data_IF_601095991239
#
_entry.id   IF_601095991239
#
_cell.length_a   1.000
_cell.length_b   1.000
_cell.length_c   1.000
_cell.angle_alpha   90.00
_cell.angle_beta   90.00
_cell.angle_gamma   90.00
#
_symmetry.space_group_name_H-M   'P 1'
#
loop_
_entity.id
_entity.type
_entity.pdbx_description
1 polymer ?
#
# COMPACT_ATOMS: atom_id res chain seq x y z
N UNK A 1 -13.99 23.32 -3.67
CA UNK A 1 -13.23 22.96 -3.00
C UNK A 1 -13.11 22.56 -1.49
N UNK A 2 -13.33 21.58 -1.12
CA UNK A 2 -13.57 21.27 0.50
C UNK A 2 -13.30 22.39 1.42
N UNK A 3 -13.94 22.27 2.03
CA UNK A 3 -13.95 23.22 3.19
C UNK A 3 -13.00 22.65 4.12
N UNK A 4 -12.22 23.41 4.99
CA UNK A 4 -11.06 22.95 6.25
C UNK A 4 -11.90 22.22 7.08
N UNK A 5 -13.08 22.21 7.77
CA UNK A 5 -13.53 21.33 8.18
C UNK A 5 -13.77 19.77 7.84
N UNK A 6 -14.23 20.03 6.39
CA UNK A 6 -14.51 18.62 5.32
C UNK A 6 -13.61 17.80 5.68
N UNK A 7 -12.47 18.10 5.42
CA UNK A 7 -11.02 17.93 5.91
C UNK A 7 -10.39 17.03 6.75
N UNK A 8 -10.60 17.64 7.84
CA UNK A 8 -10.66 17.35 9.09
C UNK A 8 -11.27 16.35 9.54
N UNK A 9 -12.64 16.24 9.17
CA UNK A 9 -13.25 15.09 9.26
C UNK A 9 -13.05 14.17 8.52
N UNK A 10 -12.63 14.16 7.22
CA UNK A 10 -12.09 13.24 6.72
C UNK A 10 -10.84 12.49 7.01
N UNK A 11 -9.68 13.09 7.34
CA UNK A 11 -8.85 12.86 8.24
C UNK A 11 -8.82 11.78 9.78
N UNK A 12 -10.30 12.38 10.80
CA UNK A 12 -10.85 11.47 12.02
C UNK A 12 -11.34 10.54 11.03
N UNK A 13 -12.31 10.16 10.33
CA UNK A 13 -12.53 9.25 9.63
C UNK A 13 -11.80 8.36 9.41
N UNK A 14 -10.62 8.30 8.42
CA UNK A 14 -9.31 7.92 7.79
C UNK A 14 -8.82 7.22 9.09
N UNK A 15 -8.12 7.76 10.21
CA UNK A 15 -7.72 7.57 11.26
C UNK A 15 -8.47 6.25 12.29
N UNK A 16 -9.80 6.84 12.32
CA UNK A 16 -10.96 5.72 13.49
C UNK A 16 -10.94 4.53 12.75
N UNK A 17 -10.46 4.42 10.95
CA UNK A 17 -10.84 3.29 9.99
C UNK A 17 -9.88 2.21 10.06
N UNK A 18 -8.35 2.85 10.95
CA UNK A 18 -7.29 2.14 10.52
C UNK A 18 -7.09 1.32 9.43
N UNK A 19 -6.95 1.59 8.55
CA UNK A 19 -7.14 0.95 7.18
C UNK A 19 -5.49 1.03 6.36
N UNK A 20 -4.82 1.86 6.82
CA UNK A 20 -3.27 2.17 6.60
C UNK A 20 -2.26 1.64 7.56
N UNK A 21 -2.48 1.00 8.58
CA UNK A 21 -1.55 0.93 9.05
C UNK A 21 -0.89 -0.86 8.70
N UNK A 22 0.23 -0.79 9.60
CA UNK A 22 1.41 -1.98 9.02
C UNK A 22 0.47 -3.47 9.00
N UNK A 23 0.83 -4.04 7.44
CA UNK A 23 0.27 -5.23 7.57
C UNK A 23 -1.16 -4.93 7.00
N UNK A 24 -1.56 -3.94 6.27
CA UNK A 24 -3.02 -3.90 5.68
C UNK A 24 -2.28 -3.78 4.24
N UNK A 25 -2.99 -4.65 3.59
CA UNK A 25 -3.05 -4.65 1.83
C UNK A 25 -4.56 -4.20 1.22
N UNK A 26 -3.96 -3.16 0.22
CA UNK A 26 -4.83 -2.50 -0.63
C UNK A 26 -4.59 -2.87 -2.11
N UNK A 27 -5.38 -2.32 -3.21
CA UNK A 27 -4.94 -2.18 -4.47
C UNK A 27 -4.57 -0.36 -5.11
N UNK A 28 -3.71 0.15 -5.54
CA UNK A 28 -3.04 0.76 -5.83
C UNK A 28 -3.02 0.75 -7.48
N UNK A 29 -4.01 1.97 -7.84
CA UNK A 29 -4.48 2.31 -8.97
C UNK A 29 -3.09 2.56 -10.01
N UNK A 30 -3.16 1.99 -11.26
CA UNK A 30 -1.89 2.38 -12.05
C UNK A 30 -1.45 3.87 -12.26
N UNK A 31 -2.53 4.92 -12.50
CA UNK A 31 -2.48 6.41 -12.12
C UNK A 31 -1.43 6.48 -11.48
N UNK A 32 -1.69 6.33 -9.96
CA UNK A 32 -0.62 6.61 -8.89
C UNK A 32 0.18 5.97 -8.84
N UNK A 33 0.45 4.79 -9.22
CA UNK A 33 2.04 4.24 -9.62
C UNK A 33 2.67 5.00 -10.59
N UNK A 34 2.30 5.14 -11.75
CA UNK A 34 2.80 6.27 -12.74
C UNK A 34 3.42 7.15 -12.16
N UNK A 35 2.45 8.17 -11.30
CA UNK A 35 2.44 9.34 -10.73
C UNK A 35 4.23 9.60 -9.82
N UNK A 36 3.31 8.33 -8.86
CA UNK A 36 4.11 8.43 -7.47
C UNK A 36 5.95 7.55 -7.64
N UNK A 37 6.00 6.54 -8.28
CA UNK A 37 7.47 5.65 -8.80
C UNK A 37 7.97 5.86 -9.91
N UNK A 38 9.14 6.74 -10.19
CA UNK A 38 10.36 6.98 -11.20
C UNK A 38 10.88 5.44 -11.18
N UNK A 39 10.26 5.97 -12.64
CA UNK A 39 10.97 4.43 -13.84
C UNK A 39 9.98 3.65 -13.77
N UNK A 40 8.71 3.80 -13.27
CA UNK A 40 7.59 2.80 -13.79
C UNK A 40 7.78 2.96 -14.88
N UNK A 41 6.84 1.60 -15.60
CA UNK A 41 6.36 1.48 -17.25
C UNK A 41 5.35 2.65 -17.33
N UNK A 42 5.42 3.53 -18.50
CA UNK A 42 4.58 4.24 -18.44
C UNK A 42 3.07 3.46 -19.74
N UNK A 43 3.95 2.98 -20.38
CA UNK A 43 3.21 1.94 -21.39
C UNK A 43 2.24 0.94 -20.66
N UNK A 44 2.30 0.53 -19.27
CA UNK A 44 1.56 -0.86 -18.94
C UNK A 44 -0.24 -0.39 -18.56
N UNK A 45 -0.84 -1.17 -19.46
CA UNK A 45 -2.22 -1.44 -19.08
C UNK A 45 -3.19 -1.99 -18.13
N UNK A 46 -2.12 -2.37 -17.22
CA UNK A 46 -2.82 -2.61 -15.82
C UNK A 46 -4.21 -1.61 -14.93
N UNK A 47 -4.79 -2.69 -14.09
CA UNK A 47 -6.26 -1.49 -13.82
C UNK A 47 -5.32 -1.17 -12.86
N UNK A 48 -4.50 -1.87 -11.88
CA UNK A 48 -3.33 -1.31 -10.84
C UNK A 48 -2.81 -2.74 -10.31
N UNK A 49 -1.75 -2.39 -8.72
CA UNK A 49 -1.35 -3.56 -8.62
C UNK A 49 -1.31 -3.55 -6.77
N UNK A 50 -1.21 -4.78 -5.86
CA UNK A 50 -1.51 -4.81 -4.96
C UNK A 50 -0.10 -4.12 -3.92
N UNK A 51 -0.62 -3.61 -2.52
CA UNK A 51 -0.12 -2.33 -2.11
C UNK A 51 0.02 -3.38 -0.48
N UNK A 52 1.06 -2.47 0.27
CA UNK A 52 0.93 -3.78 1.54
C UNK A 52 1.72 -2.49 2.17
N UNK A 53 0.65 -2.03 3.09
CA UNK A 53 1.04 -0.97 4.25
C UNK A 53 2.43 -1.34 4.77
N UNK A 54 3.50 -0.74 5.20
CA UNK A 54 4.65 -1.27 6.02
C UNK A 54 4.66 0.12 7.17
N UNK A 55 3.57 1.47 7.10
CA UNK A 55 3.68 2.54 8.32
C UNK A 55 3.30 1.80 9.31
N UNK A 56 3.78 2.48 10.63
CA UNK A 56 3.57 2.22 12.00
C UNK A 56 3.40 3.56 12.13
N UNK A 57 3.07 4.68 12.17
CA UNK A 57 3.07 6.05 12.23
C UNK A 57 1.57 6.15 12.44
N UNK A 58 1.12 6.73 13.26
CA UNK A 58 -0.10 7.21 12.76
C UNK A 58 -0.23 8.48 12.31
N UNK A 59 -0.95 9.12 10.81
CA UNK A 59 -1.48 9.77 10.51
C UNK A 59 -2.21 11.63 10.97
N UNK A 60 -1.28 12.24 10.76
CA UNK A 60 -1.97 13.16 11.60
C UNK A 60 -2.47 14.84 10.35
N UNK A 61 -2.06 14.46 9.25
CA UNK A 61 -2.41 15.27 8.45
C UNK A 61 -2.67 14.69 7.41
N UNK A 62 -3.27 14.89 6.32
CA UNK A 62 -4.06 14.39 4.94
C UNK A 62 -2.54 14.31 3.84
N UNK A 63 -1.79 15.49 4.41
CA UNK A 63 -0.72 14.92 3.41
C UNK A 63 0.88 14.16 4.20
N UNK A 64 0.45 13.68 5.13
CA UNK A 64 1.25 12.75 5.67
C UNK A 64 1.47 11.32 4.44
N UNK A 65 2.72 10.80 5.11
CA UNK A 65 3.25 10.33 3.77
C UNK A 65 2.80 8.60 4.55
N UNK A 66 2.30 7.63 3.90
CA UNK A 66 1.95 5.93 4.05
C UNK A 66 2.99 5.78 3.12
N UNK A 67 3.91 5.00 3.96
CA UNK A 67 4.88 4.05 2.68
C UNK A 67 4.32 2.58 2.50
N UNK A 68 4.33 2.17 1.34
CA UNK A 68 3.22 1.08 0.71
C UNK A 68 4.78 0.01 0.06
N UNK A 69 4.63 -0.92 0.20
CA UNK A 69 5.51 -1.51 -0.60
C UNK A 69 4.78 -2.31 -2.10
N UNK A 70 4.98 -2.52 -3.37
CA UNK A 70 4.10 -2.77 -4.36
C UNK A 70 4.24 -4.48 -4.75
N UNK A 71 3.39 -4.86 -4.73
CA UNK A 71 3.03 -6.50 -5.15
C UNK A 71 4.16 -6.20 -6.61
N UNK A 72 5.05 -7.60 -7.03
CA UNK A 72 5.19 -8.00 -8.07
C UNK A 72 4.72 -9.90 -8.24
N UNK A 73 4.99 -10.45 -9.38
CA UNK A 73 4.48 -11.37 -9.47
C UNK A 73 5.80 -12.68 -9.25
N UNK A 74 7.14 -11.93 -9.46
CA UNK A 74 8.25 -12.69 -9.62
C UNK A 74 9.28 -12.11 -8.49
N UNK A 75 9.50 -12.82 -7.22
CA UNK A 75 10.86 -12.40 -6.20
C UNK A 75 11.66 -12.19 -6.83
N UNK A 76 12.20 -11.15 -5.77
CA UNK A 76 13.54 -9.78 -6.54
C UNK A 76 13.80 -9.44 -5.38
N UNK A 77 15.08 -10.02 -4.84
CA UNK A 77 16.33 -9.77 -3.83
C UNK A 77 15.12 -10.56 -2.53
N UNK A 78 15.39 -9.88 -1.71
CA UNK A 78 14.72 -10.33 -0.15
C UNK A 78 13.03 -10.19 -0.21
N UNK A 79 12.29 -10.51 -0.28
CA UNK A 79 10.53 -10.22 -0.33
C UNK A 79 9.96 -11.44 0.21
N UNK A 80 8.75 -10.52 0.79
CA UNK A 80 7.57 -11.31 1.36
C UNK A 80 6.75 -12.21 0.58
N UNK A 81 6.23 -13.41 0.30
CA UNK A 81 5.15 -13.97 -0.42
C UNK A 81 4.13 -14.18 0.43
N UNK A 82 3.09 -13.36 -0.18
CA UNK A 82 1.56 -13.83 0.48
C UNK A 82 0.65 -14.29 -0.91
N UNK A 83 -0.09 -14.92 -0.45
CA UNK A 83 -0.96 -15.87 -1.39
C UNK A 83 -2.11 -15.16 -1.29
N UNK A 84 -3.19 -15.16 -1.89
CA UNK A 84 -4.63 -14.82 -2.05
C UNK A 84 -5.15 -13.18 -2.32
N UNK A 85 -4.27 -12.58 -2.46
CA UNK A 85 -3.67 -10.99 -2.85
C UNK A 85 -4.87 -10.80 -3.78
N UNK A 86 -5.32 -11.66 -4.78
CA UNK A 86 -6.25 -10.88 -6.04
C UNK A 86 -7.06 -11.92 -6.21
N UNK A 87 -8.33 -11.65 -6.59
CA UNK A 87 -9.72 -12.00 -6.83
C UNK A 87 -9.27 -13.22 -8.06
N UNK A 88 -9.94 -14.40 -8.16
CA UNK A 88 -9.80 -15.43 -8.84
C UNK A 88 -8.19 -16.06 -9.14
N UNK A 89 -6.94 -15.52 -8.39
CA UNK A 89 -5.77 -16.52 -8.58
C UNK A 89 -5.74 -17.68 -7.80
N UNK A 90 -5.08 -18.30 -8.13
CA UNK A 90 -5.07 -19.79 -8.05
C UNK A 90 -4.50 -19.28 -6.40
N UNK A 91 -4.64 -20.54 -5.29
CA UNK A 91 -4.47 -20.39 -4.04
C UNK A 91 -3.01 -20.70 -3.84
N UNK A 92 -2.26 -21.58 -5.01
CA UNK A 92 -0.69 -21.50 -4.38
C UNK A 92 -0.24 -20.27 -5.54
N UNK A 93 -0.45 -19.37 -6.08
CA UNK A 93 -0.41 -17.73 -6.37
C UNK A 93 0.38 -17.12 -5.59
N UNK A 94 1.32 -16.84 -5.76
CA UNK A 94 2.31 -15.56 -4.87
C UNK A 94 2.44 -14.70 -5.89
N UNK A 95 1.89 -13.60 -4.38
CA UNK A 95 2.33 -12.05 -4.88
C UNK A 95 3.68 -11.76 -4.00
N UNK A 96 4.92 -11.62 -4.68
CA UNK A 96 5.83 -10.88 -4.12
C UNK A 96 5.99 -9.73 -3.69
N UNK A 97 6.28 -8.71 -1.98
CA UNK A 97 6.35 -7.53 -2.22
C UNK A 97 7.85 -7.15 -1.29
N UNK A 98 8.62 -6.30 -1.96
CA UNK A 98 10.30 -6.34 -1.91
C UNK A 98 10.26 -5.22 -1.02
N UNK A 99 11.34 -4.74 -0.28
CA UNK A 99 11.05 -3.78 0.53
C UNK A 99 12.02 -2.55 -0.40
N UNK A 100 12.45 -2.83 -1.52
CA UNK A 100 13.28 -1.64 -1.90
C UNK A 100 12.05 -0.56 -3.03
N UNK A 101 12.33 0.65 -2.66
CA UNK A 101 11.71 1.79 -2.99
C UNK A 101 10.15 1.67 -2.59
N UNK A 102 9.53 1.97 -1.26
CA UNK A 102 8.22 1.49 -0.72
C UNK A 102 7.86 2.85 -1.46
N UNK A 103 6.38 2.90 -2.31
CA UNK A 103 5.65 3.72 -2.51
C UNK A 103 4.89 5.22 -1.67
N UNK A 104 5.50 6.26 -1.73
CA UNK A 104 4.76 6.80 -0.58
C UNK A 104 3.75 7.42 -1.17
N UNK A 105 2.73 7.33 -0.48
CA UNK A 105 0.89 7.40 -0.97
C UNK A 105 0.45 8.16 0.58
N UNK A 106 -0.38 9.44 0.20
CA UNK A 106 -1.12 10.29 1.07
C UNK A 106 -2.85 9.75 1.27
N UNK A 107 -3.14 10.15 2.59
CA UNK A 107 -4.76 9.71 2.95
C UNK A 107 -5.43 10.24 1.51
N UNK A 108 -5.22 11.71 1.00
CA UNK A 108 -5.67 11.92 0.35
C UNK A 108 -6.34 11.25 -0.91
N UNK A 109 -5.44 10.03 -1.08
CA UNK A 109 -5.53 9.13 -2.34
C UNK A 109 -6.33 8.03 -1.98
N UNK A 110 -7.49 7.89 -0.70
CA UNK A 110 -7.71 6.86 -0.42
C UNK A 110 -9.30 7.03 -0.43
N UNK A 111 -9.56 8.77 -0.32
CA UNK A 111 -10.91 9.06 -0.76
C UNK A 111 -11.29 9.68 -1.77
N UNK A 112 -12.56 9.34 -2.42
CA UNK A 112 -12.99 10.09 -3.55
C UNK A 112 -13.68 11.30 -2.85
N UNK A 113 -13.09 12.33 -3.63
CA UNK A 113 -13.30 13.94 -3.92
C UNK A 113 -14.09 14.40 -4.59
N UNK A 114 -14.59 15.59 -4.39
CA UNK A 114 -15.18 15.87 -5.70
C UNK A 114 -14.76 16.51 -7.02
N UNK A 115 -13.27 16.25 -6.70
CA UNK A 115 -12.27 16.77 -7.64
C UNK A 115 -11.34 15.60 -8.50
N UNK A 116 -11.47 14.36 -7.63
CA UNK A 116 -10.61 12.95 -8.33
C UNK A 116 -11.32 12.28 -7.34
N UNK A 117 -10.76 11.05 -8.49
CA UNK A 117 -11.55 9.85 -7.96
C UNK A 117 -10.34 9.33 -6.81
N UNK A 118 -10.98 7.96 -5.84
CA UNK A 118 -9.80 7.47 -5.25
C UNK A 118 -8.78 6.81 -5.64
N UNK A 119 -7.83 6.74 -5.84
CA UNK A 119 -6.31 5.80 -6.25
C UNK A 119 -6.47 4.66 -5.65
N UNK A 120 -6.50 4.61 -4.54
CA UNK A 120 -5.97 3.16 -3.65
C UNK A 120 -7.72 2.11 -3.29
N UNK A 121 -7.58 1.41 -3.68
CA UNK A 121 -8.86 0.40 -3.26
C UNK A 121 -8.49 -0.58 -1.77
N UNK A 122 -9.59 -0.71 -1.57
CA UNK A 122 -9.78 -1.94 -0.11
C UNK A 122 -8.90 -2.98 -0.87
N UNK A 123 -8.56 -3.64 -0.58
CA UNK A 123 -8.10 -5.21 -0.81
C UNK A 123 -9.02 -6.47 -0.04
N UNK A 124 -10.07 -6.51 -0.93
CA UNK A 124 -11.56 -6.97 -0.10
C UNK A 124 -11.39 -8.83 -0.15
N UNK A 125 -10.44 -8.92 -0.75
CA UNK A 125 -9.85 -10.18 -0.93
C UNK A 125 -9.17 -10.89 0.27
N UNK A 126 -7.98 -10.14 0.58
CA UNK A 126 -7.67 -10.43 1.80
C UNK A 126 -6.84 -8.95 2.22
N UNK A 127 -7.58 -8.14 3.04
CA UNK A 127 -7.61 -7.17 3.23
C UNK A 127 -6.28 -6.91 4.35
N UNK A 128 -5.87 -7.69 4.97
CA UNK A 128 -4.72 -7.97 5.99
C UNK A 128 -3.87 -8.93 5.68
N UNK A 129 -2.77 -9.10 6.09
CA UNK A 129 -1.68 -9.90 6.44
C UNK A 129 -1.94 -11.16 7.29
N UNK A 130 -2.17 -12.73 7.14
CA UNK A 130 -1.96 -13.24 8.34
C UNK A 130 -1.15 -12.89 9.32
N UNK A 131 -0.98 -13.87 10.53
CA UNK A 131 -0.12 -13.97 11.16
C UNK A 131 0.80 -14.29 11.10
N UNK A 132 1.16 -15.52 10.31
CA UNK A 132 2.74 -15.55 10.00
C UNK A 132 3.04 -14.58 8.82
N UNK A 133 2.57 -14.56 7.79
CA UNK A 133 2.97 -13.48 6.80
C UNK A 133 3.56 -12.03 7.04
N UNK A 134 2.96 -11.55 8.72
CA UNK A 134 2.82 -10.69 9.36
C UNK A 134 4.73 -10.59 10.24
N UNK A 135 4.43 -11.88 10.50
CA UNK A 135 6.02 -12.05 11.41
C UNK A 135 7.29 -11.65 10.41
N UNK A 136 6.74 -12.58 8.88
CA UNK A 136 7.91 -12.46 8.30
C UNK A 136 7.92 -10.93 7.56
N UNK A 137 7.11 -10.19 7.21
CA UNK A 137 6.94 -8.42 7.18
C UNK A 137 8.21 -8.25 8.27
N UNK A 138 7.76 -8.21 9.72
CA UNK A 138 8.68 -8.04 10.78
C UNK A 138 10.12 -8.29 10.47
N UNK A 139 10.52 -9.62 10.30
CA UNK A 139 11.58 -10.05 9.94
C UNK A 139 12.84 -8.85 9.25
N UNK A 140 11.92 -9.48 7.57
CA UNK A 140 12.21 -8.52 6.25
C UNK A 140 12.64 -7.56 6.69
N UNK A 141 11.76 -6.73 7.28
CA UNK A 141 12.23 -4.69 7.76
C UNK A 141 12.97 -4.91 8.75
N UNK A 142 13.30 -5.81 9.69
CA UNK A 142 13.96 -5.42 10.77
C UNK A 142 15.41 -5.83 10.48
N UNK A 143 15.47 -6.80 9.53
CA UNK A 143 17.14 -7.02 8.74
C UNK A 143 17.98 -5.51 7.97
N UNK A 144 17.36 -4.87 7.71
CA UNK A 144 17.55 -3.62 6.86
C UNK A 144 17.96 -2.78 7.77
N UNK A 145 18.06 -2.40 9.13
CA UNK A 145 18.60 -1.82 10.36
C UNK A 145 19.84 -2.45 10.68
N UNK A 146 20.97 -3.17 9.70
CA UNK A 146 21.72 -3.60 10.73
C UNK A 146 22.86 -3.68 9.26
N UNK A 147 22.46 -2.86 8.08
CA UNK A 147 23.14 -3.29 7.05
C UNK A 147 24.07 -1.63 6.80
N UNK A 148 24.04 -1.00 7.61
CA UNK A 148 25.18 0.30 7.41
C UNK A 148 26.59 -0.25 7.70
N UNK A 149 27.32 -0.89 6.63
CA UNK A 149 28.81 0.12 6.93
C UNK A 149 29.18 0.75 4.66
#
# INVERSE_FOLDING_TARGET
MANGHELERWLRLFCYADNYHFGTLWMLKETLLKRECPGYDRGSTRLGHPGLSINRSSVLSLKDTIRMLIGISLPYGRSLAVTGVRKNSPPEKKTFFNVMRPVAVCPRNFFHLSTAAAEIERNDVKPRLDDKEYAELEALLHHRKGGGR
#
